data_IF_866772031124
#
_entry.id   IF_866772031124
#
_cell.length_a   1.000
_cell.length_b   1.000
_cell.length_c   1.000
_cell.angle_alpha   90.00
_cell.angle_beta   90.00
_cell.angle_gamma   90.00
#
_symmetry.space_group_name_H-M   'P 1'
#
loop_
_entity.id
_entity.type
_entity.pdbx_description
1 polymer ?
#
# COMPACT_ATOMS: atom_id res chain seq x y z
N UNK A 1 54.71 -10.05 16.33
CA UNK A 1 53.30 -9.93 17.45
C UNK A 1 52.56 -8.46 17.09
N UNK A 2 51.35 -9.18 16.04
CA UNK A 2 50.70 -8.62 15.50
C UNK A 2 49.33 -8.02 16.88
N UNK A 3 49.08 -7.08 17.14
CA UNK A 3 47.93 -6.11 18.11
C UNK A 3 46.18 -6.65 17.76
N UNK A 4 45.73 -7.78 18.17
CA UNK A 4 44.62 -7.80 18.11
C UNK A 4 43.79 -6.77 18.88
N UNK A 5 43.40 -5.43 17.88
CA UNK A 5 41.75 -5.06 18.75
C UNK A 5 41.05 -5.85 18.81
N UNK A 6 40.39 -5.89 19.93
CA UNK A 6 39.22 -6.40 20.32
C UNK A 6 37.83 -5.83 19.21
N UNK A 7 37.14 -6.80 18.55
CA UNK A 7 36.07 -6.79 18.32
C UNK A 7 35.08 -6.10 18.73
N UNK A 8 33.64 -4.94 18.66
CA UNK A 8 33.22 -4.42 19.10
C UNK A 8 31.91 -5.54 19.44
N UNK A 9 31.18 -6.09 20.84
CA UNK A 9 30.79 -6.72 21.05
C UNK A 9 29.46 -6.82 19.72
N UNK A 10 29.34 -8.06 19.43
CA UNK A 10 28.34 -8.32 18.20
C UNK A 10 26.96 -8.34 18.99
N UNK A 11 25.98 -7.16 18.12
CA UNK A 11 24.49 -6.87 18.74
C UNK A 11 24.26 -8.20 18.63
N UNK A 12 23.44 -8.21 19.89
CA UNK A 12 22.32 -9.50 19.98
C UNK A 12 21.35 -9.58 18.62
N UNK A 13 21.18 -10.25 17.96
CA UNK A 13 20.58 -10.33 16.61
C UNK A 13 19.42 -11.21 17.53
N UNK A 14 18.57 -10.71 18.59
CA UNK A 14 17.17 -11.19 18.85
C UNK A 14 16.88 -10.34 19.59
N UNK A 15 16.08 -9.12 19.60
CA UNK A 15 14.99 -8.65 20.24
C UNK A 15 14.13 -8.79 19.53
N UNK A 16 13.44 -10.30 20.05
CA UNK A 16 11.54 -10.34 19.81
C UNK A 16 11.45 -9.90 20.84
N UNK A 17 10.95 -8.45 20.27
CA UNK A 17 10.22 -7.45 20.76
C UNK A 17 8.30 -7.35 20.60
N UNK A 18 8.56 -9.04 20.29
CA UNK A 18 6.91 -9.16 20.21
C UNK A 18 6.03 -9.06 20.90
N UNK A 19 6.26 -7.46 21.48
CA UNK A 19 4.46 -7.04 22.17
C UNK A 19 4.79 -5.67 21.45
N UNK A 20 3.53 -5.18 20.53
CA UNK A 20 2.20 -3.96 20.59
C UNK A 20 3.23 -3.00 19.64
N UNK A 21 3.77 -3.55 18.77
CA UNK A 21 4.48 -2.50 17.56
C UNK A 21 3.19 -2.29 16.76
N UNK A 22 2.91 -1.76 15.25
CA UNK A 22 2.04 -2.19 14.20
C UNK A 22 3.57 -2.59 13.31
N UNK A 23 3.27 -3.75 12.62
CA UNK A 23 3.95 -4.48 12.14
C UNK A 23 3.13 -4.21 10.51
N UNK A 24 4.48 -4.43 9.19
CA UNK A 24 3.95 -4.93 7.96
C UNK A 24 2.73 -5.50 7.64
N UNK A 25 3.12 -6.99 8.64
CA UNK A 25 1.50 -8.06 8.51
C UNK A 25 0.45 -7.77 9.25
N UNK A 26 0.67 -6.51 10.16
CA UNK A 26 -0.58 -6.09 10.75
C UNK A 26 -1.52 -5.30 9.98
N UNK A 27 -1.00 -4.27 9.45
CA UNK A 27 -1.37 -3.51 8.69
C UNK A 27 -1.68 -3.94 7.06
N UNK A 28 -1.32 -5.00 6.53
CA UNK A 28 -1.85 -5.49 5.66
C UNK A 28 -2.70 -6.34 6.30
N UNK A 29 -2.67 -7.28 7.19
CA UNK A 29 -4.32 -7.88 7.66
C UNK A 29 -5.06 -7.48 8.06
N UNK A 30 -5.28 -5.69 8.46
CA UNK A 30 -5.85 -4.94 8.61
C UNK A 30 -6.47 -4.44 7.55
N UNK A 31 -5.74 -4.02 6.20
CA UNK A 31 -6.74 -3.39 4.94
C UNK A 31 -7.15 -4.74 4.35
N UNK A 32 -6.66 -6.17 4.09
CA UNK A 32 -7.59 -7.24 3.66
C UNK A 32 -8.79 -7.54 4.31
N UNK A 33 -9.13 -6.54 5.64
CA UNK A 33 -10.09 -6.90 6.64
C UNK A 33 -11.23 -5.88 5.67
N UNK A 34 -10.58 -4.70 4.78
CA UNK A 34 -11.65 -3.68 4.26
C UNK A 34 -12.43 -4.28 3.11
N UNK A 35 -13.58 -4.01 2.70
CA UNK A 35 -14.16 -4.50 1.02
C UNK A 35 -13.11 -4.18 0.08
N UNK A 36 -13.54 -4.88 -1.12
CA UNK A 36 -13.18 -4.39 -1.84
C UNK A 36 -11.33 -3.90 -2.08
N UNK A 37 -10.59 -5.09 -1.17
CA UNK A 37 -9.31 -4.49 -0.97
C UNK A 37 -8.51 -5.32 -2.41
N UNK A 38 -7.63 -5.44 -2.97
CA UNK A 38 -6.42 -5.91 -4.18
C UNK A 38 -5.48 -5.97 -3.46
N UNK A 39 -4.83 -7.10 -2.97
CA UNK A 39 -3.26 -6.48 -2.82
C UNK A 39 -2.41 -6.96 -4.30
N UNK A 40 -1.41 -6.48 -4.28
CA UNK A 40 -0.09 -6.68 -5.72
C UNK A 40 0.95 -6.41 -5.00
N UNK A 41 2.06 -7.16 -5.18
CA UNK A 41 3.28 -7.25 -5.11
C UNK A 41 3.84 -6.20 -6.49
N UNK A 42 4.21 -5.11 -6.43
CA UNK A 42 4.85 -4.44 -7.59
C UNK A 42 6.55 -4.44 -7.14
N UNK A 43 7.49 -3.70 -8.24
CA UNK A 43 8.92 -3.32 -8.02
C UNK A 43 9.22 -4.45 -6.76
N UNK A 44 9.53 -5.38 -6.88
CA UNK A 44 10.29 -6.65 -5.93
C UNK A 44 9.36 -6.96 -4.95
N UNK A 45 9.67 -6.27 -4.04
CA UNK A 45 9.09 -6.28 -2.40
C UNK A 45 8.53 -5.28 -1.54
N UNK A 46 7.59 -4.34 -2.91
CA UNK A 46 6.57 -3.53 -2.55
C UNK A 46 5.33 -4.16 -2.78
N UNK A 47 4.65 -3.85 -1.92
CA UNK A 47 2.93 -4.23 -1.69
C UNK A 47 2.27 -3.25 -1.58
N UNK A 48 1.45 -3.26 -3.11
CA UNK A 48 0.42 -1.90 -3.15
C UNK A 48 -1.18 -2.45 -3.13
N UNK A 49 -1.90 -1.76 -2.17
CA UNK A 49 -3.45 -1.99 -2.03
C UNK A 49 -3.80 -1.42 -2.83
N UNK A 50 -5.29 -1.87 -3.32
CA UNK A 50 -5.91 -1.14 -4.56
C UNK A 50 -7.55 -1.43 -3.72
N UNK A 51 -8.40 -0.07 -3.93
CA UNK A 51 -9.18 -0.41 -3.49
C UNK A 51 -10.58 -0.44 -4.39
N UNK A 52 -11.08 -1.38 -4.85
CA UNK A 52 -11.40 -2.41 -6.11
C UNK A 52 -10.50 -3.09 -7.07
N UNK A 53 -11.13 -3.73 -7.58
CA UNK A 53 -10.34 -4.34 -9.03
C UNK A 53 -9.64 -3.86 -9.73
N UNK A 54 -8.41 -3.48 -10.36
CA UNK A 54 -7.79 -2.94 -11.55
C UNK A 54 -8.74 -3.00 -12.74
N UNK A 55 -9.83 -4.24 -12.67
CA UNK A 55 -10.08 -4.40 -13.87
C UNK A 55 -11.45 -3.48 -14.32
N UNK A 56 -11.58 -3.15 -13.24
CA UNK A 56 -13.18 -2.24 -13.08
C UNK A 56 -12.72 -0.72 -12.59
N UNK A 57 -12.04 -0.49 -12.82
CA UNK A 57 -11.18 0.84 -12.29
C UNK A 57 -10.50 1.16 -11.02
N UNK A 58 -10.15 -0.35 -9.76
CA UNK A 58 -9.98 0.48 -8.86
C UNK A 58 -8.44 1.08 -8.72
N UNK A 59 -8.88 1.32 -7.46
CA UNK A 59 -7.57 3.10 -6.91
C UNK A 59 -6.60 2.33 -6.38
N UNK A 60 -4.92 3.20 -6.25
CA UNK A 60 -4.27 2.16 -5.12
C UNK A 60 -4.14 3.53 -4.11
N UNK A 61 -4.13 2.84 -2.70
CA UNK A 61 -4.24 4.07 -1.58
C UNK A 61 -2.94 3.65 -0.81
N UNK A 62 -2.68 2.50 -0.86
CA UNK A 62 -1.06 1.98 0.37
C UNK A 62 -0.46 1.17 -0.18
N UNK A 63 0.89 1.64 0.07
CA UNK A 63 1.65 0.93 -0.87
C UNK A 63 2.91 0.56 0.38
N UNK A 64 3.09 -0.76 0.97
CA UNK A 64 3.75 -1.16 2.07
C UNK A 64 5.14 -1.88 0.98
N UNK A 65 6.23 -1.04 1.77
CA UNK A 65 7.45 -1.92 1.31
C UNK A 65 8.13 -2.65 2.60
N UNK A 66 8.44 -4.03 2.05
CA UNK A 66 8.96 -5.11 2.22
C UNK A 66 10.63 -5.36 2.35
N UNK A 67 10.90 -4.47 1.67
CA UNK A 67 12.76 -4.85 1.18
C UNK A 67 13.46 -4.28 2.33
N UNK A 68 13.28 -3.45 2.91
CA UNK A 68 13.75 -3.17 4.40
C UNK A 68 14.71 -2.01 4.20
N UNK A 69 14.94 -1.72 3.17
CA UNK A 69 15.65 -1.15 2.27
C UNK A 69 15.99 1.00 3.68
N UNK A 70 15.56 0.89 4.18
CA UNK A 70 15.58 1.58 5.17
C UNK A 70 15.29 3.64 4.69
N UNK A 71 14.19 3.34 3.36
CA UNK A 71 13.86 4.45 2.84
C UNK A 71 12.42 4.61 3.31
N UNK A 72 11.22 3.66 3.33
CA UNK A 72 9.84 4.22 4.02
C UNK A 72 9.31 2.60 3.90
N UNK A 73 8.56 2.73 5.34
CA UNK A 73 8.01 1.13 5.09
C UNK A 73 6.75 0.80 5.01
N UNK A 74 6.29 2.25 5.26
CA UNK A 74 4.90 2.38 4.35
C UNK A 74 4.41 3.99 4.15
N UNK A 75 3.60 3.74 2.22
CA UNK A 75 3.43 5.10 1.89
C UNK A 75 1.58 4.68 1.65
N UNK A 76 1.19 5.67 2.13
CA UNK A 76 -0.48 6.21 1.55
C UNK A 76 -1.01 6.91 1.43
N UNK A 77 -1.73 7.15 1.08
CA UNK A 77 -2.93 8.70 0.34
C UNK A 77 -3.45 9.37 1.81
N UNK A 78 -2.59 10.25 2.69
CA UNK A 78 -3.61 10.92 3.77
C UNK A 78 -4.35 11.61 3.08
N UNK A 79 -4.41 11.82 1.96
CA UNK A 79 -5.51 12.82 1.89
C UNK A 79 -5.33 14.43 2.10
N UNK A 80 -5.72 15.42 1.70
CA UNK A 80 -5.47 17.09 1.37
C UNK A 80 -5.65 17.52 3.07
N UNK A 81 -6.40 16.95 3.81
CA UNK A 81 -6.60 17.60 5.38
C UNK A 81 -5.84 16.72 6.06
N UNK A 82 -4.99 15.92 6.15
CA UNK A 82 -4.46 15.17 6.93
C UNK A 82 -2.67 15.14 6.33
N UNK A 83 -2.53 15.11 5.23
CA UNK A 83 -1.07 15.40 5.27
C UNK A 83 -0.24 16.55 5.34
N UNK A 84 -1.17 17.85 5.59
CA UNK A 84 -0.19 18.71 5.92
C UNK A 84 0.23 18.76 7.81
N UNK A 85 -0.82 18.03 8.36
CA UNK A 85 -0.72 17.75 9.78
C UNK A 85 0.77 15.89 10.20
N UNK A 86 0.05 15.57 8.88
CA UNK A 86 1.43 14.08 8.66
C UNK A 86 2.55 14.30 8.29
N UNK A 87 3.05 15.47 7.32
CA UNK A 87 4.56 15.96 7.31
C UNK A 87 4.94 16.69 7.92
N UNK A 88 4.81 17.33 8.83
CA UNK A 88 5.04 17.96 10.16
C UNK A 88 5.73 16.72 10.90
N UNK A 89 5.04 15.38 11.18
CA UNK A 89 5.63 14.49 12.03
C UNK A 89 7.30 13.96 11.75
N UNK A 90 7.73 13.92 12.67
CA UNK A 90 8.84 13.25 12.88
C UNK A 90 9.20 12.00 12.09
N UNK A 91 9.64 11.44 11.36
CA UNK A 91 9.79 10.40 10.33
C UNK A 91 8.69 9.75 9.07
N UNK A 92 7.87 11.12 8.99
CA UNK A 92 6.72 11.04 8.01
C UNK A 92 7.66 12.10 6.86
N UNK A 93 7.67 11.29 5.56
CA UNK A 93 8.04 12.72 4.68
C UNK A 93 7.14 12.67 3.91
N UNK A 94 7.07 14.16 2.64
CA UNK A 94 5.77 13.90 1.43
C UNK A 94 6.58 12.83 0.61
N UNK A 95 5.75 11.68 -0.33
CA UNK A 95 6.18 10.66 -0.88
C UNK A 95 7.36 11.73 -1.83
N UNK A 96 8.54 11.89 -2.32
CA UNK A 96 8.85 12.22 -3.73
C UNK A 96 7.92 11.63 -4.83
N UNK A 97 7.76 12.69 -5.66
CA UNK A 97 6.79 12.41 -6.90
C UNK A 97 4.97 12.51 -6.22
N UNK A 98 4.70 11.62 -5.35
CA UNK A 98 3.27 11.78 -4.63
C UNK A 98 2.63 13.06 -4.06
N UNK A 99 4.08 13.40 -3.90
CA UNK A 99 3.06 14.63 -2.44
C UNK A 99 2.03 15.70 -3.25
N UNK A 100 1.51 15.81 -4.65
CA UNK A 100 0.65 16.20 -5.93
C UNK A 100 -0.39 15.80 -5.66
N UNK A 101 -0.64 14.60 -5.11
CA UNK A 101 -1.72 13.66 -4.63
C UNK A 101 -2.26 13.57 -3.06
N UNK A 102 -1.34 14.20 -2.35
CA UNK A 102 -1.36 13.77 -0.89
C UNK A 102 -0.95 12.35 -0.66
N UNK A 103 0.01 12.11 -1.00
CA UNK A 103 0.49 10.84 -0.24
C UNK A 103 1.70 11.00 0.93
N UNK A 104 1.78 10.50 1.70
CA UNK A 104 3.37 10.18 2.68
C UNK A 104 3.88 9.20 2.54
N UNK A 105 5.12 9.35 2.94
CA UNK A 105 5.86 7.88 3.10
C UNK A 105 6.10 8.59 4.49
N UNK A 106 6.04 7.06 5.05
CA UNK A 106 6.02 6.98 6.77
C UNK A 106 7.63 5.91 7.07
N UNK A 107 8.93 6.39 7.30
CA UNK A 107 9.97 5.78 7.47
C UNK A 107 10.33 4.61 8.83
N UNK A 108 9.32 4.58 9.81
CA UNK A 108 9.09 3.87 10.78
C UNK A 108 7.80 3.61 11.52
N UNK A 109 8.04 2.56 11.89
CA UNK A 109 6.74 1.78 12.33
C UNK A 109 6.02 3.36 13.79
N UNK A 110 7.23 3.06 14.43
CA UNK A 110 7.26 4.11 15.91
C UNK A 110 6.58 5.58 15.67
N UNK A 111 5.90 5.67 14.60
CA UNK A 111 5.65 6.99 14.36
C UNK A 111 4.32 7.41 14.37
N UNK A 112 3.37 6.67 14.62
CA UNK A 112 2.20 6.37 14.76
C UNK A 112 1.64 5.37 16.05
N UNK A 113 0.93 5.18 16.98
CA UNK A 113 0.27 4.23 17.25
C UNK A 113 -0.32 3.09 16.63
N UNK A 114 -0.81 1.88 16.76
CA UNK A 114 -1.46 0.69 16.34
C UNK A 114 -2.32 1.40 15.87
N UNK A 115 -3.12 2.13 16.59
CA UNK A 115 -4.90 3.00 16.36
C UNK A 115 -5.24 4.13 16.00
N UNK A 116 -4.19 4.94 15.85
CA UNK A 116 -4.06 5.77 14.73
C UNK A 116 -3.62 5.43 13.14
N UNK A 117 -2.82 4.28 13.11
CA UNK A 117 -2.19 3.49 12.35
C UNK A 117 -4.20 3.00 11.08
N UNK A 118 -4.46 2.19 11.96
CA UNK A 118 -5.87 1.48 11.74
C UNK A 118 -6.71 2.94 11.15
N UNK A 119 -6.77 3.89 11.69
CA UNK A 119 -7.52 5.17 11.79
C UNK A 119 -6.78 5.49 10.12
N UNK A 120 -5.76 5.71 9.85
CA UNK A 120 -4.83 6.83 9.03
C UNK A 120 -5.20 5.92 7.81
N UNK A 121 -5.01 4.56 7.54
CA UNK A 121 -5.14 3.58 7.04
C UNK A 121 -6.45 3.74 6.41
N UNK A 122 -7.75 3.66 6.72
CA UNK A 122 -9.11 3.84 7.20
C UNK A 122 -9.70 4.72 6.21
N UNK A 123 -8.62 5.61 6.92
CA UNK A 123 -9.24 7.52 5.96
C UNK A 123 -8.75 7.39 4.81
N UNK A 124 -7.29 6.78 4.28
CA UNK A 124 -7.22 6.71 2.91
C UNK A 124 -7.71 6.30 1.95
N UNK A 125 -8.16 4.59 2.62
CA UNK A 125 -9.17 3.84 2.08
C UNK A 125 -10.70 4.54 1.73
N UNK A 126 -11.11 5.16 2.82
CA UNK A 126 -12.66 5.95 2.59
C UNK A 126 -12.49 7.32 1.37
N UNK A 127 -11.33 7.89 1.38
CA UNK A 127 -10.94 8.48 0.50
C UNK A 127 -10.61 8.18 -0.57
N UNK A 128 -10.21 6.92 -1.15
CA UNK A 128 -9.94 6.37 -2.70
C UNK A 128 -11.05 6.06 -2.70
N UNK A 129 -11.96 5.07 -1.92
CA UNK A 129 -13.27 4.72 -2.26
C UNK A 129 -14.06 5.33 -2.73
N UNK A 130 -13.89 7.17 -2.09
CA UNK A 130 -14.63 7.92 -2.52
C UNK A 130 -14.15 8.90 -3.73
N UNK A 131 -12.72 9.03 -3.94
CA UNK A 131 -12.44 9.38 -5.14
C UNK A 131 -12.60 8.29 -6.64
N UNK A 132 -13.17 7.15 -5.95
CA UNK A 132 -13.11 5.62 -7.17
C UNK A 132 -14.39 6.27 -8.15
N UNK A 133 -14.73 5.99 -9.50
CA UNK A 133 -15.67 6.47 -10.79
C UNK A 133 -16.78 6.47 -10.53
N UNK A 134 -17.61 6.84 -10.44
CA UNK A 134 -19.07 6.00 -10.12
C UNK A 134 -19.22 4.90 -11.05
N UNK A 135 -18.76 4.94 -12.08
CA UNK A 135 -19.14 3.28 -12.22
C UNK A 135 -18.50 2.38 -11.82
N UNK A 136 -16.94 2.19 -11.25
CA UNK A 136 -16.32 1.89 -10.59
C UNK A 136 -17.13 1.28 -9.21
N UNK A 137 -17.66 2.67 -8.05
CA UNK A 137 -18.22 2.12 -7.04
C UNK A 137 -20.10 1.53 -6.79
N UNK A 138 -20.58 1.58 -8.15
CA UNK A 138 -21.79 1.01 -8.62
C UNK A 138 -21.78 -0.39 -8.91
N UNK A 139 -20.28 -0.44 -9.84
CA UNK A 139 -19.66 -2.20 -9.53
C UNK A 139 -19.79 -2.53 -8.06
N UNK A 140 -18.60 -1.89 -7.41
CA UNK A 140 -18.62 -2.29 -5.64
C UNK A 140 -20.13 -2.45 -4.97
N UNK A 141 -21.11 -1.99 -6.06
CA UNK A 141 -21.72 -1.92 -4.51
C UNK A 141 -22.91 -3.18 -5.01
N UNK A 142 -22.72 -3.83 -6.32
CA UNK A 142 -23.32 -4.97 -6.82
C UNK A 142 -22.79 -6.08 -6.01
N UNK A 143 -23.80 -7.60 -5.97
CA UNK A 143 -23.03 -8.52 -4.90
C UNK A 143 -22.23 -9.04 -5.55
N UNK A 144 -21.40 -9.72 -4.43
CA UNK A 144 -20.06 -10.50 -5.00
C UNK A 144 -19.63 -11.15 -5.99
N UNK A 145 -21.30 -12.02 -6.85
CA UNK A 145 -21.23 -12.59 -7.74
C UNK A 145 -21.09 -11.64 -9.17
N UNK A 146 -22.08 -10.69 -8.53
CA UNK A 146 -21.89 -10.00 -9.73
C UNK A 146 -20.28 -8.98 -10.36
N UNK A 147 -20.14 -8.59 -9.05
CA UNK A 147 -18.06 -7.97 -9.22
C UNK A 147 -17.12 -8.95 -9.88
N UNK A 148 -17.28 -10.00 -9.36
CA UNK A 148 -16.33 -11.27 -9.89
C UNK A 148 -16.83 -11.39 -11.69
N UNK A 149 -18.22 -11.88 -11.93
CA UNK A 149 -18.61 -11.18 -13.18
C UNK A 149 -17.82 -10.20 -13.69
N UNK A 150 -17.86 -9.35 -13.48
CA UNK A 150 -17.82 -7.77 -14.18
C UNK A 150 -16.11 -7.80 -14.46
N UNK A 151 -15.38 -8.55 -13.28
CA UNK A 151 -13.57 -8.19 -13.20
C UNK A 151 -13.29 -9.33 -13.93
N UNK A 152 -14.34 -10.47 -14.32
CA UNK A 152 -13.22 -11.21 -15.09
C UNK A 152 -13.98 -11.03 -16.68
N UNK A 153 -15.37 -10.55 -16.77
CA UNK A 153 -15.43 -9.99 -18.15
C UNK A 153 -14.62 -8.87 -18.74
N UNK A 154 -14.39 -7.90 -17.74
CA UNK A 154 -13.41 -6.47 -18.55
C UNK A 154 -11.65 -7.21 -18.29
N UNK A 155 -11.65 -8.38 -17.34
CA UNK A 155 -10.16 -9.01 -17.56
C UNK A 155 -10.04 -9.52 -18.79
N UNK A 156 -11.05 -10.48 -19.44
CA UNK A 156 -10.82 -10.90 -20.54
C UNK A 156 -10.94 -9.66 -21.92
N UNK A 157 -12.07 -8.80 -21.66
CA UNK A 157 -11.89 -7.65 -22.89
C UNK A 157 -10.50 -6.72 -22.98
N UNK A 158 -9.77 -7.08 -21.66
CA UNK A 158 -8.37 -6.23 -21.97
C UNK A 158 -7.44 -7.48 -22.54
N UNK A 159 -7.56 -8.48 -22.49
CA UNK A 159 -6.80 -10.02 -23.04
C UNK A 159 -6.87 -10.24 -24.23
N UNK A 160 -7.87 -10.06 -25.11
CA UNK A 160 -8.46 -9.76 -26.00
C UNK A 160 -8.01 -8.82 -27.07
N UNK A 161 -8.14 -7.31 -26.15
CA UNK A 161 -7.39 -6.00 -26.97
C UNK A 161 -6.09 -6.47 -26.76
N UNK A 162 -5.24 -6.84 -26.09
CA UNK A 162 -4.13 -6.81 -26.25
C UNK A 162 -3.47 -7.70 -27.21
N UNK A 163 -4.19 -8.79 -27.45
CA UNK A 163 -4.04 -10.09 -28.26
C UNK A 163 -4.28 -9.34 -29.92
N UNK A 164 -4.95 -8.65 -30.44
CA UNK A 164 -5.24 -8.08 -31.14
C UNK A 164 -4.91 -6.96 -31.63
N UNK A 165 -3.85 -5.83 -30.59
CA UNK A 165 -3.32 -5.09 -30.67
C UNK A 165 -1.17 -5.42 -30.90
N UNK A 166 -0.98 -6.99 -31.01
CA UNK A 166 0.29 -7.38 -31.33
C UNK A 166 0.61 -7.45 -32.86
N UNK A 167 1.33 -6.22 -32.91
CA UNK A 167 1.31 -6.29 -34.86
C UNK A 167 2.04 -7.75 -35.26
N UNK A 168 1.92 -8.19 -36.04
CA UNK A 168 2.02 -9.56 -36.95
C UNK A 168 3.18 -8.68 -37.97
N UNK A 169 4.52 -8.90 -37.16
CA UNK A 169 5.78 -8.66 -37.46
C UNK A 169 6.16 -9.52 -38.39
N UNK A 170 5.85 -8.73 -39.85
CA UNK A 170 6.30 -9.38 -41.62
C UNK A 170 8.05 -8.80 -41.41
#
# INVERSE_FOLDING_TARGET
MPDQRPLPPATPLNSIAYTAAMDAERSRTFLLTLPHVVETMQWGDNLVFWTGDKAIGGKMFVLLNLDGDGKAVLSYAAGPERFAELVEIEGVSPAPYFARIYWVAVQRWDVFRPKQWEQELHAAYTLTFDKLPPKTRSALALPAKEQAKLIAERRQQRKAKTEKSKPQES
#
